data_IF_986510686593
#
_entry.id   IF_986510686593
#
_cell.length_a   1.000
_cell.length_b   1.000
_cell.length_c   1.000
_cell.angle_alpha   90.00
_cell.angle_beta   90.00
_cell.angle_gamma   90.00
#
_symmetry.space_group_name_H-M   'P 1'
#
loop_
_entity.id
_entity.type
_entity.pdbx_description
1 polymer ?
#
# COMPACT_ATOMS: atom_id res chain seq x y z
N UNK A 1 -49.29 -30.12 11.66
CA UNK A 1 -48.05 -30.28 10.65
C UNK A 1 -48.55 -29.75 9.29
N UNK A 2 -48.37 -28.44 8.80
CA UNK A 2 -48.62 -27.94 7.52
C UNK A 2 -47.42 -28.01 6.73
N UNK A 3 -47.30 -28.63 5.94
CA UNK A 3 -46.32 -28.77 4.74
C UNK A 3 -46.20 -27.77 3.59
N UNK A 4 -45.23 -26.90 3.76
CA UNK A 4 -45.30 -25.94 2.88
C UNK A 4 -44.91 -26.65 1.51
N UNK A 5 -45.78 -26.74 0.57
CA UNK A 5 -45.26 -27.15 -0.98
C UNK A 5 -44.66 -26.08 -1.39
N UNK A 6 -43.64 -26.32 -2.12
CA UNK A 6 -42.43 -25.73 -2.89
C UNK A 6 -43.66 -25.02 -4.07
N UNK A 7 -43.92 -23.75 -4.25
CA UNK A 7 -44.37 -23.19 -5.15
C UNK A 7 -43.54 -23.24 -6.78
N UNK A 8 -43.56 -24.28 -7.21
CA UNK A 8 -42.65 -24.30 -8.77
C UNK A 8 -43.67 -23.89 -9.59
N UNK A 9 -43.28 -22.17 -9.79
CA UNK A 9 -43.80 -21.88 -11.53
C UNK A 9 -43.46 -21.96 -12.91
N UNK A 10 -43.88 -23.03 -13.23
CA UNK A 10 -43.71 -23.10 -14.43
C UNK A 10 -44.07 -22.36 -15.77
N UNK A 11 -43.68 -22.33 -16.87
CA UNK A 11 -44.00 -21.53 -17.83
C UNK A 11 -43.20 -22.00 -18.99
N UNK A 12 -44.34 -22.82 -20.21
CA UNK A 12 -43.62 -23.21 -21.24
C UNK A 12 -43.60 -22.44 -22.32
N UNK A 13 -42.57 -22.48 -23.31
CA UNK A 13 -42.35 -21.87 -24.30
C UNK A 13 -42.78 -23.22 -25.57
N UNK A 14 -42.73 -22.47 -26.56
CA UNK A 14 -43.48 -23.09 -28.04
C UNK A 14 -42.41 -23.89 -28.47
N UNK A 15 -41.26 -24.15 -27.77
CA UNK A 15 -40.19 -25.31 -28.03
C UNK A 15 -39.99 -26.52 -27.22
N UNK A 16 -41.02 -26.77 -26.48
CA UNK A 16 -41.04 -28.24 -25.66
C UNK A 16 -40.03 -28.28 -24.07
N UNK A 17 -39.53 -27.23 -24.21
CA UNK A 17 -38.50 -26.60 -22.97
C UNK A 17 -38.96 -26.36 -22.24
N UNK A 18 -38.99 -27.23 -20.97
CA UNK A 18 -39.66 -26.88 -19.30
C UNK A 18 -38.35 -25.63 -18.41
N UNK A 19 -38.98 -24.45 -18.47
CA UNK A 19 -37.72 -23.62 -17.89
C UNK A 19 -38.30 -23.64 -16.69
N UNK A 20 -37.85 -24.40 -15.34
CA UNK A 20 -38.15 -24.29 -14.07
C UNK A 20 -37.84 -23.23 -13.06
N UNK A 21 -38.97 -22.41 -13.38
CA UNK A 21 -38.68 -20.99 -12.35
C UNK A 21 -38.44 -21.27 -10.95
N UNK A 22 -37.25 -20.86 -9.88
CA UNK A 22 -37.32 -21.11 -9.17
C UNK A 22 -37.71 -19.49 -8.14
N UNK A 23 -38.60 -18.63 -8.17
CA UNK A 23 -38.74 -17.25 -8.04
C UNK A 23 -38.29 -17.17 -6.59
N UNK A 24 -38.64 -17.75 -5.93
CA UNK A 24 -37.57 -17.72 -4.11
C UNK A 24 -36.18 -17.43 -4.02
N UNK A 25 -35.27 -18.06 -4.78
CA UNK A 25 -34.22 -18.06 -5.33
C UNK A 25 -34.09 -17.16 -5.52
N UNK A 26 -34.35 -16.78 -6.87
CA UNK A 26 -34.41 -15.43 -7.89
C UNK A 26 -34.28 -14.20 -6.36
N UNK A 27 -35.29 -13.86 -6.04
CA UNK A 27 -35.49 -13.07 -4.98
C UNK A 27 -34.25 -12.78 -3.81
N UNK A 28 -33.93 -13.82 -3.42
CA UNK A 28 -33.21 -14.55 -2.27
C UNK A 28 -31.49 -13.70 -2.82
N UNK A 29 -31.50 -14.29 -4.26
CA UNK A 29 -30.20 -13.58 -4.88
C UNK A 29 -30.09 -12.05 -4.75
N UNK A 30 -31.36 -11.64 -5.21
CA UNK A 30 -31.05 -9.85 -5.61
C UNK A 30 -31.23 -9.40 -4.08
N UNK A 31 -31.50 -10.01 -3.24
CA UNK A 31 -31.72 -9.37 -1.89
C UNK A 31 -29.96 -9.69 -1.24
N UNK A 32 -29.41 -10.99 -1.48
CA UNK A 32 -27.84 -10.36 -0.98
C UNK A 32 -27.21 -10.11 -1.93
N UNK A 33 -27.19 -9.82 -3.32
CA UNK A 33 -26.25 -8.59 -4.14
C UNK A 33 -26.56 -7.17 -3.37
N UNK A 34 -27.98 -6.76 -3.55
CA UNK A 34 -28.05 -6.09 -2.77
C UNK A 34 -27.39 -5.42 -1.89
N UNK A 35 -27.88 -6.48 -0.64
CA UNK A 35 -26.80 -6.23 0.45
C UNK A 35 -25.08 -6.34 0.11
N UNK A 36 -24.45 -7.02 -0.55
CA UNK A 36 -23.08 -6.88 -0.82
C UNK A 36 -22.79 -5.74 -1.36
N UNK A 37 -23.63 -5.24 -2.30
CA UNK A 37 -23.25 -3.93 -2.93
C UNK A 37 -23.34 -2.60 -1.88
N UNK A 38 -24.63 -2.66 -1.16
CA UNK A 38 -24.44 -2.16 -0.02
C UNK A 38 -23.22 -1.70 0.78
N UNK A 39 -22.70 -3.06 1.23
CA UNK A 39 -21.62 -3.07 2.15
C UNK A 39 -20.07 -2.71 1.13
N UNK A 40 -20.44 -2.76 -0.02
CA UNK A 40 -19.11 -2.67 -0.95
C UNK A 40 -19.17 -1.10 -0.87
N UNK A 41 -20.09 -0.50 -1.49
CA UNK A 41 -20.68 1.29 -1.24
C UNK A 41 -19.82 1.72 -0.06
N UNK A 42 -20.37 0.86 1.16
CA UNK A 42 -19.97 1.65 2.42
C UNK A 42 -18.45 1.59 2.96
N UNK A 43 -17.85 0.04 2.48
CA UNK A 43 -16.62 0.30 2.45
C UNK A 43 -15.64 1.18 1.56
N UNK A 44 -15.91 1.62 0.52
CA UNK A 44 -15.42 2.84 -0.26
C UNK A 44 -15.66 4.31 0.29
N UNK A 45 -16.78 4.09 0.74
CA UNK A 45 -17.03 5.73 1.19
C UNK A 45 -16.04 5.87 2.85
N UNK A 46 -16.43 4.66 3.63
CA UNK A 46 -15.01 4.56 4.57
C UNK A 46 -13.49 4.86 3.85
N UNK A 47 -13.08 3.93 2.96
CA UNK A 47 -11.53 4.14 2.60
C UNK A 47 -11.39 5.75 1.57
N UNK A 48 -12.08 6.35 1.32
CA UNK A 48 -12.30 7.42 1.12
C UNK A 48 -12.23 8.43 2.06
N UNK A 49 -13.25 8.34 3.29
CA UNK A 49 -13.41 9.71 4.17
C UNK A 49 -12.24 8.99 5.21
N UNK A 50 -12.13 7.98 5.47
CA UNK A 50 -10.56 7.45 6.41
C UNK A 50 -9.15 6.83 5.57
N UNK A 51 -8.53 7.77 4.60
CA UNK A 51 -7.46 7.36 3.65
C UNK A 51 -6.41 6.76 4.95
N UNK A 52 -5.95 7.14 5.97
CA UNK A 52 -4.94 6.91 6.88
C UNK A 52 -5.15 5.39 7.02
N UNK A 53 -6.32 4.97 7.51
CA UNK A 53 -6.55 3.36 7.83
C UNK A 53 -6.27 2.72 6.64
N UNK A 54 -6.40 3.05 5.97
CA UNK A 54 -6.68 2.25 4.48
C UNK A 54 -5.12 2.14 3.70
N UNK A 55 -4.58 2.82 3.94
CA UNK A 55 -3.46 3.51 3.50
C UNK A 55 -2.61 3.22 4.08
N UNK A 56 -2.16 3.49 5.09
CA UNK A 56 -0.78 3.66 6.23
C UNK A 56 -0.72 2.20 6.91
N UNK A 57 1.10 1.71 7.02
CA UNK A 57 1.50 1.06 7.86
C UNK A 57 2.20 1.40 8.34
N UNK A 58 2.20 1.32 10.06
CA UNK A 58 3.64 1.68 10.65
C UNK A 58 3.58 0.43 11.43
N UNK A 59 4.42 -0.43 11.77
CA UNK A 59 4.88 -1.52 12.62
C UNK A 59 5.51 -0.85 13.54
N UNK A 60 5.64 0.15 14.08
CA UNK A 60 5.70 0.72 14.95
C UNK A 60 7.65 0.77 15.59
N UNK A 61 7.85 0.90 16.88
CA UNK A 61 8.84 0.93 17.10
C UNK A 61 9.86 -1.05 16.86
N UNK A 62 10.85 -0.58 16.07
CA UNK A 62 11.71 -2.47 15.63
C UNK A 62 12.86 -1.20 14.95
N UNK A 63 14.01 -2.15 15.65
CA UNK A 63 15.42 -2.78 14.81
C UNK A 63 15.81 -2.89 13.66
N UNK A 64 16.23 -2.33 12.71
CA UNK A 64 16.54 -3.14 10.90
C UNK A 64 18.01 -3.05 11.20
N UNK A 65 18.64 -3.62 10.11
CA UNK A 65 19.97 -3.39 9.73
C UNK A 65 20.49 -2.22 9.00
N UNK A 66 18.98 -2.07 8.09
CA UNK A 66 18.75 -1.04 7.30
C UNK A 66 17.75 0.32 7.41
N UNK A 67 17.97 1.49 7.27
CA UNK A 67 16.44 2.18 6.59
C UNK A 67 16.78 2.69 5.37
N UNK A 68 15.27 2.17 4.80
CA UNK A 68 15.23 2.29 3.22
C UNK A 68 14.45 3.91 3.05
N UNK A 69 14.93 4.82 2.65
CA UNK A 69 14.23 6.28 2.38
C UNK A 69 14.08 5.91 0.87
N UNK A 70 12.74 6.08 0.28
CA UNK A 70 11.94 6.22 -0.83
C UNK A 70 11.85 7.60 -1.19
N UNK A 71 12.48 7.90 -2.20
CA UNK A 71 12.32 9.26 -3.66
C UNK A 71 10.53 9.24 -3.00
N UNK A 72 10.52 10.63 -4.12
CA UNK A 72 9.16 10.78 -4.66
C UNK A 72 8.67 12.16 -4.07
N UNK A 73 10.00 13.20 -3.57
CA UNK A 73 9.80 14.35 -3.76
C UNK A 73 8.75 15.13 -2.23
N UNK A 74 8.88 14.59 -1.18
CA UNK A 74 8.67 15.12 0.20
C UNK A 74 9.48 14.94 1.13
N UNK A 75 9.50 16.14 1.61
CA UNK A 75 10.73 16.71 2.68
C UNK A 75 10.66 15.57 3.81
N UNK A 76 9.19 15.55 4.21
CA UNK A 76 9.11 14.65 5.63
C UNK A 76 9.95 13.52 5.74
N UNK A 77 10.03 12.71 4.37
CA UNK A 77 10.83 11.47 4.65
C UNK A 77 12.14 11.42 4.74
N UNK A 78 13.24 12.96 4.16
CA UNK A 78 14.72 12.52 4.84
C UNK A 78 14.86 13.56 5.96
N UNK A 79 13.78 13.60 6.92
CA UNK A 79 13.56 14.35 8.17
C UNK A 79 13.33 13.11 9.07
N UNK A 80 12.41 12.26 9.06
CA UNK A 80 11.84 10.95 9.31
C UNK A 80 13.09 10.06 9.24
N UNK A 81 13.92 9.76 8.28
CA UNK A 81 14.90 8.82 7.89
C UNK A 81 16.12 9.32 8.89
N UNK A 82 16.62 10.72 9.08
CA UNK A 82 17.32 11.01 9.58
C UNK A 82 17.01 10.79 11.57
N UNK A 83 15.78 11.86 11.66
CA UNK A 83 15.13 10.55 13.35
C UNK A 83 15.68 9.42 13.41
N UNK A 84 14.66 8.14 13.12
CA UNK A 84 15.05 7.02 13.11
C UNK A 84 16.44 6.65 12.83
N UNK A 85 17.66 7.65 12.08
CA UNK A 85 19.03 7.22 12.21
C UNK A 85 19.69 7.30 13.88
N UNK A 86 19.46 8.85 13.55
CA UNK A 86 19.94 9.11 15.35
C UNK A 86 19.42 8.63 16.81
N UNK A 87 18.08 7.67 16.50
CA UNK A 87 17.77 7.24 17.67
C UNK A 87 18.00 5.18 17.54
N UNK A 88 19.03 5.62 16.47
CA UNK A 88 20.23 4.37 16.55
C UNK A 88 19.32 3.31 16.09
N UNK A 89 17.92 3.58 15.14
CA UNK A 89 16.97 2.47 14.21
C UNK A 89 17.72 1.54 13.98
N UNK A 90 18.51 2.27 12.72
CA UNK A 90 19.36 1.22 11.73
C UNK A 90 20.89 1.70 11.47
N UNK A 91 22.28 1.03 11.48
CA UNK A 91 23.33 1.32 11.04
C UNK A 91 23.38 2.39 9.64
N UNK A 92 22.65 2.19 8.63
CA UNK A 92 23.24 2.54 7.69
C UNK A 92 21.63 2.85 6.70
N UNK A 93 22.13 3.66 5.87
CA UNK A 93 20.26 4.14 5.05
C UNK A 93 21.08 3.83 3.67
N UNK A 94 19.82 3.65 3.20
CA UNK A 94 19.71 3.65 1.34
C UNK A 94 18.79 4.34 0.82
N UNK A 95 19.25 5.02 -0.11
CA UNK A 95 18.38 6.42 -0.45
C UNK A 95 17.84 5.91 -1.97
N UNK A 96 16.45 5.45 -2.50
CA UNK A 96 16.17 4.62 -3.37
C UNK A 96 15.54 5.88 -4.09
N UNK A 97 15.45 6.04 -5.02
CA UNK A 97 14.43 6.77 -6.40
C UNK A 97 15.14 7.92 -6.95
N UNK A 98 15.05 7.38 -8.72
CA UNK A 98 15.61 8.87 -9.69
C UNK A 98 15.11 10.31 -9.17
N UNK A 99 16.24 10.68 -9.71
CA UNK A 99 15.86 12.16 -9.65
C UNK A 99 15.76 13.11 -8.03
N UNK A 100 15.78 12.30 -7.21
CA UNK A 100 15.84 12.78 -6.19
C UNK A 100 17.41 12.79 -5.22
N UNK A 101 17.74 11.30 -5.67
CA UNK A 101 18.93 10.91 -4.50
C UNK A 101 19.92 11.83 -3.45
N UNK A 102 20.37 12.49 -4.60
CA UNK A 102 21.45 12.97 -4.40
C UNK A 102 21.09 14.53 -3.45
N UNK A 103 20.06 15.30 -3.76
CA UNK A 103 19.07 16.25 -2.58
C UNK A 103 18.68 15.54 -1.61
N UNK A 104 18.28 14.41 -1.52
CA UNK A 104 17.90 13.92 -0.05
C UNK A 104 19.26 13.36 0.51
N UNK A 105 20.27 13.12 0.02
CA UNK A 105 21.69 12.09 0.54
C UNK A 105 22.11 13.81 0.81
N UNK A 106 21.88 14.71 0.33
CA UNK A 106 22.52 16.19 0.82
C UNK A 106 21.55 16.92 2.25
N UNK A 107 20.45 16.94 1.74
CA UNK A 107 19.98 17.06 3.51
C UNK A 107 20.11 15.92 4.72
N UNK A 108 20.27 14.65 4.34
CA UNK A 108 20.92 14.06 5.30
C UNK A 108 22.20 14.46 6.02
N UNK A 109 23.06 14.61 5.00
CA UNK A 109 24.23 14.80 5.60
C UNK A 109 24.62 16.04 6.57
N UNK A 110 23.01 17.11 5.94
CA UNK A 110 23.00 18.39 7.23
C UNK A 110 22.55 17.81 7.98
N UNK A 111 21.71 16.81 8.41
CA UNK A 111 21.29 16.45 9.44
C UNK A 111 22.16 15.83 10.38
N UNK A 112 23.25 15.71 10.00
CA UNK A 112 24.94 14.82 10.94
C UNK A 112 24.76 13.27 10.37
N UNK A 113 24.16 12.50 9.35
CA UNK A 113 24.25 11.33 9.13
C UNK A 113 25.12 10.90 8.37
N UNK A 114 26.44 10.54 9.02
CA UNK A 114 27.65 10.21 8.40
C UNK A 114 27.59 10.02 6.76
N UNK A 115 28.09 10.25 6.09
CA UNK A 115 28.23 10.07 4.73
C UNK A 115 28.44 8.53 4.32
N UNK A 116 29.35 7.71 5.25
CA UNK A 116 29.90 6.49 5.09
C UNK A 116 28.32 5.31 5.27
N UNK A 117 27.22 6.16 6.09
CA UNK A 117 26.24 5.66 6.42
C UNK A 117 25.26 5.48 5.14
N UNK A 118 25.54 6.27 4.46
CA UNK A 118 24.53 6.27 3.17
C UNK A 118 24.66 5.68 1.99
N UNK A 119 23.99 4.84 1.16
CA UNK A 119 24.01 4.48 0.09
C UNK A 119 23.07 4.92 -0.87
N UNK A 120 23.29 4.72 -2.21
CA UNK A 120 22.25 5.34 -3.13
C UNK A 120 22.34 4.42 -4.22
N UNK A 121 20.67 4.37 -4.26
CA UNK A 121 20.11 3.61 -5.94
C UNK A 121 18.95 4.79 -6.65
N UNK A 122 19.88 5.15 -7.38
CA UNK A 122 19.35 6.43 -8.45
C UNK A 122 18.33 6.35 -9.67
N UNK A 123 18.30 4.65 -10.17
CA UNK A 123 18.19 3.69 -11.58
C UNK A 123 16.21 3.28 -10.93
N UNK A 124 15.77 3.58 -10.12
CA UNK A 124 14.76 3.25 -10.37
C UNK A 124 13.44 4.55 -10.08
N UNK A 125 12.49 4.43 -11.02
CA UNK A 125 11.36 5.31 -11.65
C UNK A 125 10.10 4.69 -10.83
N UNK A 126 9.75 3.58 -10.37
CA UNK A 126 8.78 3.31 -9.80
C UNK A 126 9.09 2.33 -8.63
N UNK A 127 8.00 2.04 -8.00
CA UNK A 127 7.68 1.20 -6.66
C UNK A 127 8.43 0.00 -6.66
N UNK A 128 8.21 -0.60 -8.16
CA UNK A 128 8.73 -1.93 -8.65
C UNK A 128 10.48 -2.35 -8.72
N UNK A 129 11.10 -0.99 -9.38
CA UNK A 129 11.99 -0.69 -9.52
C UNK A 129 12.89 -0.70 -8.10
N UNK A 130 11.89 0.24 -7.34
CA UNK A 130 12.41 0.53 -6.15
C UNK A 130 13.04 -0.99 -5.68
N UNK A 131 11.83 -1.38 -5.23
CA UNK A 131 11.71 -2.82 -4.78
C UNK A 131 13.14 -3.97 -5.32
N UNK A 132 13.02 -4.12 -6.69
CA UNK A 132 13.99 -4.69 -7.71
C UNK A 132 15.64 -4.16 -7.21
N UNK A 133 15.55 -3.05 -7.08
CA UNK A 133 17.25 -2.49 -7.05
C UNK A 133 17.75 -2.49 -5.79
N UNK A 134 16.64 -2.13 -5.00
CA UNK A 134 17.35 -2.13 -3.61
C UNK A 134 17.53 -3.59 -3.40
N UNK A 135 16.68 -4.64 -3.68
CA UNK A 135 16.82 -5.72 -2.88
C UNK A 135 18.14 -6.36 -3.51
N UNK A 136 18.72 -5.97 -4.62
CA UNK A 136 19.93 -6.15 -4.81
C UNK A 136 21.00 -5.70 -3.77
N UNK A 137 20.98 -4.50 -3.75
CA UNK A 137 22.12 -4.01 -2.87
C UNK A 137 21.86 -5.10 -0.88
N UNK A 138 20.69 -4.64 -0.63
CA UNK A 138 20.14 -5.87 0.79
C UNK A 138 20.67 -7.27 0.36
N UNK A 139 20.40 -7.78 -0.63
CA UNK A 139 21.07 -9.32 -0.34
C UNK A 139 22.86 -9.43 -0.87
N UNK A 140 23.60 -8.37 -1.48
CA UNK A 140 25.15 -8.06 -1.62
C UNK A 140 25.63 -7.52 -0.11
N UNK A 141 25.10 -6.80 0.68
CA UNK A 141 24.78 -6.50 1.58
C UNK A 141 24.54 -7.38 3.09
N UNK A 142 23.60 -8.41 2.73
CA UNK A 142 23.58 -9.32 3.73
C UNK A 142 22.28 -9.22 4.82
N UNK A 143 21.82 -7.93 4.03
CA UNK A 143 20.87 -7.36 4.87
C UNK A 143 19.47 -7.92 5.32
N UNK A 144 19.00 -8.37 6.10
CA UNK A 144 17.40 -9.11 6.41
C UNK A 144 16.81 -8.58 7.41
N UNK A 145 16.22 -7.76 7.64
CA UNK A 145 15.67 -6.45 8.61
C UNK A 145 15.69 -5.25 7.88
N UNK A 146 14.94 -4.79 7.62
CA UNK A 146 14.84 -3.31 6.40
C UNK A 146 13.76 -2.80 7.00
N UNK A 147 14.02 -1.32 7.26
CA UNK A 147 12.60 -0.47 6.94
C UNK A 147 12.57 0.25 6.31
N UNK A 148 11.24 0.78 5.54
CA UNK A 148 11.17 1.32 4.90
C UNK A 148 10.56 3.09 4.92
N UNK A 149 11.04 3.74 4.39
CA UNK A 149 10.82 5.09 5.28
C UNK A 149 10.32 6.05 3.92
N UNK A 150 8.64 6.28 4.08
CA UNK A 150 7.98 6.77 2.95
C UNK A 150 7.25 7.46 3.41
N UNK A 151 5.77 8.13 2.69
CA UNK A 151 4.62 9.09 3.19
C UNK A 151 3.93 7.91 3.33
N UNK A 152 3.14 8.59 4.40
CA UNK A 152 2.25 7.76 4.92
C UNK A 152 1.05 7.61 4.21
N UNK A 153 0.57 7.58 3.19
CA UNK A 153 -0.23 7.27 2.15
C UNK A 153 0.09 6.33 0.80
N UNK A 154 1.55 6.65 0.99
CA UNK A 154 2.34 5.55 0.55
C UNK A 154 2.81 4.38 0.81
N UNK A 155 2.87 3.99 2.12
CA UNK A 155 3.69 3.15 3.12
C UNK A 155 3.27 1.61 2.96
N UNK A 156 1.54 1.55 2.41
CA UNK A 156 1.02 0.58 2.35
C UNK A 156 1.62 -0.42 1.17
N UNK A 157 1.54 0.34 -0.28
CA UNK A 157 2.34 -0.17 -1.72
C UNK A 157 3.64 -0.51 -1.59
N UNK A 158 4.60 0.52 -0.66
CA UNK A 158 5.94 0.37 -0.94
C UNK A 158 5.65 -1.39 0.27
N UNK A 159 5.40 -1.26 1.11
CA UNK A 159 5.45 -2.36 1.51
C UNK A 159 5.50 -4.21 1.01
N UNK A 160 3.89 -4.27 0.80
CA UNK A 160 3.94 -4.92 0.10
C UNK A 160 4.53 -5.42 -1.06
N UNK A 161 5.25 -4.32 -1.69
CA UNK A 161 5.92 -4.30 -2.68
C UNK A 161 7.12 -5.11 -2.76
N UNK A 162 7.93 -4.20 -1.58
CA UNK A 162 9.31 -5.23 -1.07
C UNK A 162 9.41 -6.57 -0.86
N UNK A 163 7.78 -6.88 0.29
CA UNK A 163 7.82 -8.13 0.58
C UNK A 163 7.12 -9.31 -0.53
N UNK A 164 6.46 -8.42 -1.57
CA UNK A 164 6.01 -9.44 -3.13
C UNK A 164 7.68 -9.64 -3.36
N UNK A 165 8.39 -8.80 -3.84
CA UNK A 165 9.81 -9.43 -4.35
C UNK A 165 11.02 -10.07 -3.18
N UNK A 166 10.69 -10.16 -2.18
CA UNK A 166 11.87 -10.72 -1.59
C UNK A 166 10.98 -11.20 -0.19
N UNK A 167 10.49 -12.01 -0.46
CA UNK A 167 9.72 -12.69 1.04
C UNK A 167 10.71 -13.69 2.00
N UNK A 168 12.20 -13.36 1.38
CA UNK A 168 12.94 -14.14 2.56
C UNK A 168 13.71 -12.58 3.30
N UNK A 169 13.54 -11.61 2.76
CA UNK A 169 13.67 -10.38 3.74
C UNK A 169 12.29 -9.95 4.95
N UNK A 170 13.08 -9.44 6.00
CA UNK A 170 11.33 -8.91 6.74
C UNK A 170 11.48 -7.89 6.41
N UNK A 171 10.61 -6.86 5.86
CA UNK A 171 10.26 -5.05 5.57
C UNK A 171 9.44 -4.89 6.94
N UNK A 172 10.18 -3.79 7.52
CA UNK A 172 9.04 -2.97 8.20
C UNK A 172 9.02 -1.82 7.52
N UNK A 173 7.39 -0.75 7.92
CA UNK A 173 7.13 0.63 7.68
C UNK A 173 7.00 1.46 8.80
N UNK A 174 8.18 2.90 8.63
CA UNK A 174 7.41 3.90 9.40
C UNK A 174 7.78 4.91 8.61
N UNK A 175 6.36 5.36 8.50
CA UNK A 175 6.11 6.42 7.63
C UNK A 175 6.54 7.66 8.07
N UNK A 176 6.74 8.44 7.46
CA UNK A 176 6.61 9.74 7.58
C UNK A 176 4.76 10.49 7.67
N UNK A 177 5.13 11.54 8.51
CA UNK A 177 3.55 12.53 8.37
C UNK A 177 3.39 13.53 8.30
N UNK A 178 2.44 14.05 7.87
CA UNK A 178 2.79 15.29 7.58
C UNK A 178 1.87 16.01 9.13
N UNK A 179 2.52 17.38 9.22
CA UNK A 179 2.00 17.54 10.84
C UNK A 179 0.41 17.93 11.15
N UNK A 180 -0.27 18.23 9.69
CA UNK A 180 -2.00 18.29 9.68
C UNK A 180 -2.39 17.27 8.77
N UNK A 181 -2.10 16.25 8.66
CA UNK A 181 -2.76 14.75 8.15
C UNK A 181 -4.03 15.02 7.62
N UNK A 182 -5.01 15.98 8.33
CA UNK A 182 -6.75 15.66 8.29
C UNK A 182 -6.82 17.37 7.33
N UNK A 183 -6.24 18.44 7.71
CA UNK A 183 -6.53 19.26 6.70
C UNK A 183 -6.00 18.95 5.44
N UNK A 184 -5.09 18.49 5.37
CA UNK A 184 -4.26 18.46 3.98
C UNK A 184 -4.22 17.64 2.38
N UNK A 185 -5.36 16.39 3.00
CA UNK A 185 -5.63 15.45 2.13
C UNK A 185 -7.07 16.25 1.53
N UNK A 186 -7.78 17.03 1.99
CA UNK A 186 -8.95 17.76 1.61
C UNK A 186 -8.76 18.90 0.52
N UNK A 187 -7.57 19.54 0.51
CA UNK A 187 -6.99 21.02 -0.24
C UNK A 187 -5.95 20.14 -0.92
N UNK A 188 -6.02 20.72 -2.09
CA UNK A 188 -4.22 20.52 -2.54
C UNK A 188 -3.90 19.49 -3.27
N UNK A 189 -2.77 19.44 -3.94
CA UNK A 189 -1.38 18.20 -4.07
C UNK A 189 -1.66 16.93 -3.76
N UNK A 190 -1.81 17.08 -2.37
CA UNK A 190 -1.48 15.87 -1.42
C UNK A 190 -3.10 15.44 -1.59
N UNK A 191 -3.83 15.77 -1.50
CA UNK A 191 -5.03 15.05 -1.78
C UNK A 191 -5.15 14.02 -3.10
N UNK A 192 -4.84 14.24 -4.16
CA UNK A 192 -4.70 13.90 -5.31
C UNK A 192 -4.03 12.52 -5.47
N UNK A 193 -2.47 12.94 -4.62
CA UNK A 193 -1.48 11.93 -4.14
C UNK A 193 -2.70 10.52 -3.78
N UNK A 194 -3.37 11.19 -2.77
CA UNK A 194 -3.85 9.70 -1.98
C UNK A 194 -4.97 9.07 -2.40
N UNK A 195 -5.62 9.73 -3.12
CA UNK A 195 -6.62 9.30 -4.43
C UNK A 195 -5.99 8.00 -5.37
N UNK A 196 -4.72 8.82 -5.84
CA UNK A 196 -4.00 8.02 -6.60
C UNK A 196 -3.11 6.88 -5.74
N UNK A 197 -3.16 6.91 -4.60
CA UNK A 197 -2.44 5.52 -4.09
C UNK A 197 -3.67 4.50 -4.46
N UNK A 198 -4.47 4.85 -4.27
CA UNK A 198 -5.66 3.53 -4.18
C UNK A 198 -6.08 2.94 -5.67
N UNK A 199 -5.96 3.94 -7.09
CA UNK A 199 -5.49 3.38 -7.97
C UNK A 199 -3.88 2.56 -8.70
N UNK A 200 -3.49 2.86 -7.90
CA UNK A 200 -2.05 2.36 -7.96
C UNK A 200 -2.01 1.42 -7.54
N UNK A 201 -2.71 0.63 -5.87
CA UNK A 201 -2.53 -0.56 -5.22
C UNK A 201 -3.26 -1.30 -6.24
N UNK A 202 -4.27 -0.90 -6.44
CA UNK A 202 -5.26 -1.78 -7.68
C UNK A 202 -4.76 -1.95 -9.27
N UNK A 203 -3.83 -1.36 -9.47
CA UNK A 203 -3.03 -1.54 -10.66
C UNK A 203 -1.39 -2.59 -9.96
N UNK A 204 -1.41 -2.36 -9.28
CA UNK A 204 -0.42 -3.12 -8.84
C UNK A 204 -0.42 -4.42 -8.58
N UNK A 205 -1.60 -4.45 -7.99
CA UNK A 205 -2.70 -5.89 -7.88
C UNK A 205 -2.65 -6.78 -9.23
N UNK A 206 -3.49 -6.41 -10.32
CA UNK A 206 -3.72 -6.89 -11.05
C UNK A 206 -2.51 -6.68 -11.84
N UNK A 207 -1.76 -6.28 -12.26
CA UNK A 207 -0.69 -5.90 -13.14
C UNK A 207 0.76 -6.82 -12.80
N UNK A 208 0.80 -6.77 -11.37
CA UNK A 208 1.86 -7.71 -10.91
C UNK A 208 1.84 -9.29 -9.83
N UNK A 209 0.69 -8.84 -9.42
CA UNK A 209 0.35 -10.00 -8.47
C UNK A 209 0.25 -9.39 -7.10
N UNK A 210 1.14 -7.83 -6.82
CA UNK A 210 1.23 -7.12 -5.90
C UNK A 210 0.17 -6.79 -4.81
N UNK A 211 -0.77 -8.11 -3.96
CA UNK A 211 -1.79 -8.07 -3.08
C UNK A 211 -1.89 -6.86 -2.09
N UNK A 212 -2.59 -6.00 -1.79
CA UNK A 212 -2.60 -4.67 -0.98
C UNK A 212 -2.69 -5.61 0.48
N UNK A 213 -3.26 -6.65 0.44
CA UNK A 213 -3.52 -7.27 2.20
C UNK A 213 -2.77 -8.30 2.48
#
# INVERSE_FOLDING_TARGET
>A
MASRALDLGFRTLRSGVFIVQFPRVRKLIKRTALVAFLLASLLLVAAFLFPQRFLTVDSGPVKADVLVLLGGGSHERWERTAELFKEHVAPRIIVSGYGDCEINRHLLLAAGVPAAAIEIEDKSRTTKENAQFTIQLLRGGKLKQVILVTSWYHSRRALVCFQHYAPDIKFYSRPSYFASARAEWAHNRIGSRVRLEYVKLLGYWIRYGVCPW
#
